data_IF_165352131144
#
_entry.id   IF_165352131144
#
_cell.length_a   1.000
_cell.length_b   1.000
_cell.length_c   1.000
_cell.angle_alpha   90.00
_cell.angle_beta   90.00
_cell.angle_gamma   90.00
#
_symmetry.space_group_name_H-M   'P 1'
#
loop_
_entity.id
_entity.type
_entity.pdbx_description
1 polymer ?
#
# COMPACT_ATOMS: atom_id res chain seq x y z
N UNK A 1 26.74 -10.27 -2.30
CA UNK A 1 26.43 -8.82 -2.61
C UNK A 1 25.62 -8.90 -3.43
N UNK A 2 24.44 -9.07 -2.90
CA UNK A 2 23.44 -9.38 -4.04
C UNK A 2 22.18 -8.47 -4.72
N UNK A 3 22.47 -7.05 -5.13
CA UNK A 3 22.02 -6.15 -5.65
C UNK A 3 21.00 -6.57 -6.83
N UNK A 4 20.00 -7.32 -6.45
CA UNK A 4 19.40 -7.57 -7.68
C UNK A 4 17.93 -6.89 -7.60
N UNK A 5 18.00 -6.26 -8.08
CA UNK A 5 16.95 -5.20 -8.74
C UNK A 5 15.36 -5.11 -7.83
N UNK A 6 15.54 -4.35 -6.49
CA UNK A 6 14.12 -4.41 -5.75
C UNK A 6 13.56 -3.33 -6.20
N UNK A 7 13.41 -2.92 -7.34
CA UNK A 7 13.13 -1.68 -8.12
C UNK A 7 11.80 -1.83 -9.34
N UNK A 8 12.35 -3.34 -9.53
CA UNK A 8 11.82 -4.36 -10.81
C UNK A 8 10.45 -4.37 -10.86
N UNK A 9 9.73 -4.43 -9.55
CA UNK A 9 8.32 -5.00 -9.51
C UNK A 9 7.51 -4.10 -8.64
N UNK A 10 6.78 -3.78 -8.97
CA UNK A 10 5.63 -3.05 -7.64
C UNK A 10 5.53 -4.10 -6.27
N UNK A 11 5.68 -3.78 -5.51
CA UNK A 11 5.51 -4.22 -3.81
C UNK A 11 4.32 -5.02 -3.82
N UNK A 12 3.65 -6.09 -3.93
CA UNK A 12 2.47 -6.29 -3.55
C UNK A 12 1.60 -6.28 -2.12
N UNK A 13 3.07 -6.13 -0.88
CA UNK A 13 2.22 -5.45 0.31
C UNK A 13 3.17 -5.03 0.85
N UNK A 14 3.21 -4.10 1.83
CA UNK A 14 4.09 -3.47 2.67
C UNK A 14 4.08 -3.68 4.02
N UNK A 15 5.25 -4.13 4.79
CA UNK A 15 4.82 -4.03 6.15
C UNK A 15 4.00 -2.59 7.03
N UNK A 16 3.80 -2.48 7.96
CA UNK A 16 2.86 -1.34 8.81
C UNK A 16 3.70 -0.38 8.69
N UNK A 17 4.87 -0.61 9.76
CA UNK A 17 6.23 0.74 9.46
C UNK A 17 6.63 1.28 8.15
N UNK A 18 6.73 0.21 7.58
CA UNK A 18 6.99 0.71 5.81
C UNK A 18 5.59 1.29 5.33
N UNK A 19 4.34 1.58 5.45
CA UNK A 19 3.31 2.33 5.01
C UNK A 19 3.34 3.75 5.88
N UNK A 20 3.55 3.64 7.10
CA UNK A 20 3.62 4.51 8.03
C UNK A 20 4.67 5.65 7.89
N UNK A 21 5.96 5.59 7.26
CA UNK A 21 7.00 5.93 6.74
C UNK A 21 6.97 6.54 5.60
N UNK A 22 5.99 6.12 4.51
CA UNK A 22 6.11 5.94 2.80
C UNK A 22 5.56 6.32 2.38
N UNK A 23 3.70 6.04 2.40
CA UNK A 23 2.61 6.05 2.36
C UNK A 23 1.49 6.88 3.23
N UNK A 24 1.59 6.65 4.43
CA UNK A 24 0.66 7.42 5.24
C UNK A 24 0.95 8.96 5.28
N UNK A 25 2.06 9.69 4.59
CA UNK A 25 1.92 11.09 5.35
C UNK A 25 1.14 11.74 3.98
N UNK A 26 1.39 10.86 2.71
CA UNK A 26 1.03 11.61 1.66
C UNK A 26 -0.92 11.15 0.98
N UNK A 27 -1.19 10.59 2.11
CA UNK A 27 -2.70 9.78 1.92
C UNK A 27 -3.76 11.22 2.54
N UNK A 28 -4.44 11.30 1.79
CA UNK A 28 -5.32 12.61 1.76
C UNK A 28 -6.66 11.66 2.86
N UNK A 29 -6.68 12.56 4.30
CA UNK A 29 -7.47 11.38 4.81
C UNK A 29 -9.05 11.96 4.78
N UNK A 30 -10.15 10.96 4.57
CA UNK A 30 -11.48 11.43 4.38
C UNK A 30 -12.17 12.29 5.71
N UNK A 31 -12.09 13.72 5.47
CA UNK A 31 -13.20 14.03 6.17
C UNK A 31 -14.76 14.49 6.68
N UNK A 32 -15.22 13.16 5.88
CA UNK A 32 -16.78 12.93 5.76
C UNK A 32 -17.57 11.32 5.93
N UNK A 33 -18.30 11.35 6.52
CA UNK A 33 -18.86 9.86 6.10
C UNK A 33 -18.09 9.30 7.37
N UNK A 34 -18.18 7.98 7.77
CA UNK A 34 -18.64 7.30 9.29
C UNK A 34 -16.79 6.54 8.62
N UNK A 35 -16.14 6.64 9.54
CA UNK A 35 -14.38 5.85 9.22
C UNK A 35 -14.79 4.87 8.24
N UNK A 36 -13.28 4.24 8.14
CA UNK A 36 -13.59 2.66 7.41
C UNK A 36 -13.69 1.61 8.19
N UNK A 37 -14.24 0.78 7.87
CA UNK A 37 -13.68 -0.41 8.92
C UNK A 37 -12.54 -1.42 8.84
N UNK A 38 -12.08 -1.39 7.47
CA UNK A 38 -10.49 -1.46 7.14
C UNK A 38 -9.31 -0.42 7.99
N UNK A 39 -8.41 -0.80 7.55
CA UNK A 39 -7.13 0.06 8.15
C UNK A 39 -6.61 0.66 7.09
N UNK A 40 -6.23 1.57 6.53
CA UNK A 40 -5.84 2.47 5.18
C UNK A 40 -4.73 1.72 4.99
N UNK A 41 -3.81 0.98 6.30
CA UNK A 41 -2.64 -0.44 5.54
C UNK A 41 -3.41 -1.18 4.86
N UNK A 42 -4.33 -1.98 5.42
CA UNK A 42 -5.12 -3.05 4.59
C UNK A 42 -5.65 -2.57 3.15
N UNK A 43 -6.22 -1.95 3.19
CA UNK A 43 -6.95 -1.15 2.20
C UNK A 43 -6.42 -1.25 1.18
N UNK A 44 -4.70 -0.46 1.39
CA UNK A 44 -3.78 0.23 0.04
C UNK A 44 -3.00 -0.79 -0.29
N UNK A 45 -2.59 -2.03 0.67
CA UNK A 45 -2.26 -3.24 0.29
C UNK A 45 -2.96 -4.48 -0.80
N UNK A 46 -4.33 -4.45 -0.01
CA UNK A 46 -5.00 -4.89 -1.39
C UNK A 46 -5.70 -4.43 -2.69
N UNK A 47 -5.01 -2.93 -2.87
CA UNK A 47 -4.96 -1.94 -3.53
C UNK A 47 -3.58 -2.51 -4.88
N UNK A 48 -2.44 -2.63 -4.30
CA UNK A 48 -1.51 -3.20 -4.37
C UNK A 48 -1.40 -4.62 -4.87
N UNK A 49 -1.85 -5.44 -4.54
CA UNK A 49 -2.25 -6.91 -4.52
C UNK A 49 -2.85 -6.83 -5.88
N UNK A 50 -4.36 -5.70 -6.37
CA UNK A 50 -4.97 -5.43 -7.69
C UNK A 50 -3.87 -5.69 -8.75
N UNK A 51 -3.16 -4.39 -7.88
CA UNK A 51 -2.18 -3.79 -9.08
C UNK A 51 -0.99 -4.82 -9.75
N UNK A 52 -0.91 -5.32 -9.06
CA UNK A 52 0.34 -6.63 -9.26
C UNK A 52 -0.48 -7.68 -10.01
N UNK A 53 -1.48 -7.95 -9.74
CA UNK A 53 -2.38 -8.91 -10.27
C UNK A 53 -2.42 -8.67 -12.14
N UNK A 54 -2.89 -7.16 -11.77
CA UNK A 54 -3.92 -6.90 -13.36
C UNK A 54 -5.27 -6.72 -12.66
N UNK A 55 -5.91 -6.50 -14.40
CA UNK A 55 -7.49 -6.71 -14.64
C UNK A 55 -7.54 -8.09 -15.33
N UNK A 56 -7.82 -9.49 -14.62
CA UNK A 56 -8.23 -10.45 -15.16
C UNK A 56 -9.42 -10.07 -16.50
#
# INVERSE_FOLDING_TARGET
MDGKHRWQAIPVRLSLAQFEEFVLPHLIRGRRGPPPQLSLHRIFNYVLQVLYMGCQ
#
